data_IF_534829611073
#
_entry.id   IF_534829611073
#
_cell.length_a   1.000
_cell.length_b   1.000
_cell.length_c   1.000
_cell.angle_alpha   90.00
_cell.angle_beta   90.00
_cell.angle_gamma   90.00
#
_symmetry.space_group_name_H-M   'P 1'
#
loop_
_entity.id
_entity.type
_entity.pdbx_description
1 polymer ?
#
# COMPACT_ATOMS: atom_id res chain seq x y z
N UNK A 1 9.83 -10.75 4.52
CA UNK A 1 9.70 -9.79 3.33
C UNK A 1 10.21 -8.42 3.71
N UNK A 2 11.39 -8.22 2.61
CA UNK A 2 12.75 -7.61 3.14
C UNK A 2 12.12 -5.63 2.76
N UNK A 3 11.60 -4.98 3.80
CA UNK A 3 11.46 -4.32 3.65
C UNK A 3 12.37 -2.88 2.69
N UNK A 4 12.46 -2.24 1.86
CA UNK A 4 13.02 -1.48 1.20
C UNK A 4 13.25 -0.47 1.60
N UNK A 5 13.98 0.89 2.18
CA UNK A 5 13.83 1.95 2.56
C UNK A 5 14.01 3.00 1.86
N UNK A 6 13.02 4.08 2.21
CA UNK A 6 13.45 4.99 0.57
C UNK A 6 14.85 5.87 0.67
N UNK A 7 15.53 6.22 -0.17
CA UNK A 7 16.32 6.94 -0.33
C UNK A 7 16.39 8.43 0.38
N UNK A 8 17.30 9.54 0.89
CA UNK A 8 17.78 10.32 2.00
C UNK A 8 17.48 11.70 1.12
N UNK A 9 16.92 11.60 -0.06
CA UNK A 9 16.61 12.89 -1.38
C UNK A 9 15.60 13.64 -1.10
N UNK A 10 15.87 15.01 -0.55
CA UNK A 10 14.85 15.85 0.23
C UNK A 10 14.03 16.67 -1.34
N UNK A 11 14.36 16.66 -2.41
CA UNK A 11 14.48 17.26 -3.18
C UNK A 11 13.29 16.51 -4.30
N UNK A 12 13.84 15.04 -3.91
CA UNK A 12 12.65 14.68 -4.79
C UNK A 12 11.01 14.19 -4.32
N UNK A 13 11.08 14.51 -3.26
CA UNK A 13 9.57 14.57 -2.54
C UNK A 13 8.67 15.35 -3.02
N UNK A 14 8.91 16.70 -3.41
CA UNK A 14 7.67 17.32 -4.13
C UNK A 14 8.02 17.55 -5.73
N UNK A 15 8.76 16.79 -6.47
CA UNK A 15 8.07 16.78 -7.81
C UNK A 15 8.41 15.54 -8.85
N UNK A 16 8.55 14.38 -8.29
CA UNK A 16 9.71 13.29 -8.67
C UNK A 16 7.99 12.04 -8.15
N UNK A 17 7.57 11.95 -7.80
CA UNK A 17 6.35 10.80 -7.21
C UNK A 17 5.81 10.49 -8.81
N UNK A 18 4.98 11.21 -9.46
CA UNK A 18 4.26 11.13 -10.53
C UNK A 18 5.21 10.61 -11.75
N UNK A 19 6.66 10.99 -11.76
CA UNK A 19 7.92 10.63 -12.94
C UNK A 19 8.65 9.45 -12.48
N UNK A 20 8.48 9.27 -11.34
CA UNK A 20 9.16 8.26 -11.20
C UNK A 20 8.43 6.28 -11.05
N UNK A 21 7.38 6.68 -10.96
CA UNK A 21 6.10 5.46 -11.17
C UNK A 21 5.93 5.06 -12.75
N UNK A 22 5.93 5.87 -13.18
CA UNK A 22 5.90 5.94 -14.99
C UNK A 22 7.11 5.60 -16.02
N UNK A 23 8.19 5.51 -15.17
CA UNK A 23 9.69 5.48 -16.01
C UNK A 23 9.82 4.09 -16.06
N UNK A 24 10.41 3.86 -17.00
CA UNK A 24 11.05 2.04 -17.53
C UNK A 24 12.00 2.16 -16.55
N UNK A 25 11.86 0.69 -15.64
CA UNK A 25 13.33 0.16 -14.82
C UNK A 25 14.45 0.12 -16.10
N UNK A 26 15.68 0.62 -15.08
CA UNK A 26 17.10 0.72 -15.74
C UNK A 26 18.05 -1.07 -15.78
N UNK A 27 18.54 -1.83 -16.21
CA UNK A 27 19.42 -2.81 -15.93
C UNK A 27 20.93 -2.44 -16.22
N UNK A 28 21.29 -1.20 -15.67
CA UNK A 28 22.54 -0.80 -15.72
C UNK A 28 23.05 -0.97 -14.38
N UNK A 29 24.35 0.15 -14.20
CA UNK A 29 24.79 0.16 -12.59
C UNK A 29 23.51 0.58 -11.25
N UNK A 30 22.59 1.75 -11.82
CA UNK A 30 21.66 1.67 -10.79
C UNK A 30 20.81 0.47 -10.58
N UNK A 31 21.09 -1.15 -10.93
CA UNK A 31 19.67 -2.05 -10.95
C UNK A 31 19.23 -2.42 -9.23
N UNK A 32 20.03 -2.09 -8.72
CA UNK A 32 20.01 -2.44 -7.13
C UNK A 32 18.96 -1.19 -6.35
N UNK A 33 18.72 -0.03 -6.73
CA UNK A 33 18.90 1.21 -6.40
C UNK A 33 17.51 0.92 -5.63
N UNK A 34 16.97 1.81 -4.65
CA UNK A 34 15.85 1.70 -4.03
C UNK A 34 14.59 2.32 -5.34
N UNK A 35 15.28 3.52 -6.19
CA UNK A 35 14.39 3.94 -6.86
C UNK A 35 14.21 3.07 -7.67
N UNK A 36 15.04 2.63 -8.36
CA UNK A 36 14.93 1.40 -9.70
C UNK A 36 14.15 0.61 -9.24
N UNK A 37 13.93 -0.06 -7.81
CA UNK A 37 13.62 -1.43 -7.24
C UNK A 37 12.29 -1.07 -7.57
N UNK A 38 11.53 0.27 -7.27
CA UNK A 38 9.98 1.03 -7.30
C UNK A 38 9.82 1.11 -8.26
N UNK A 39 10.60 1.15 -9.18
CA UNK A 39 9.96 1.06 -10.78
C UNK A 39 9.61 -0.05 -11.25
N UNK A 40 10.63 -1.26 -10.98
CA UNK A 40 10.25 -2.54 -11.37
C UNK A 40 9.11 -3.07 -10.40
N UNK A 41 8.65 -2.85 -9.07
CA UNK A 41 7.61 -3.00 -8.61
C UNK A 41 6.34 -2.41 -9.36
N UNK A 42 6.19 -0.94 -9.79
CA UNK A 42 5.86 -0.23 -10.64
C UNK A 42 5.28 -1.40 -11.74
N UNK A 43 6.73 -1.86 -12.77
CA UNK A 43 6.08 -2.49 -13.94
C UNK A 43 5.23 -3.81 -13.63
N UNK A 44 5.73 -4.39 -12.64
CA UNK A 44 4.93 -5.43 -12.36
C UNK A 44 3.71 -5.42 -11.55
N UNK A 45 2.80 -4.39 -10.83
CA UNK A 45 2.18 -4.43 -10.98
C UNK A 45 0.85 -3.81 -11.91
N UNK A 46 1.75 -2.93 -12.53
CA UNK A 46 0.80 -2.65 -14.23
C UNK A 46 0.54 -3.69 -14.81
N UNK A 47 1.99 -4.68 -15.10
CA UNK A 47 1.56 -5.87 -15.95
C UNK A 47 0.76 -6.81 -15.31
N UNK A 48 0.57 -7.32 -13.84
CA UNK A 48 0.03 -7.96 -13.56
C UNK A 48 -1.79 -7.41 -13.42
N UNK A 49 -2.15 -6.25 -13.33
CA UNK A 49 -3.11 -6.17 -13.29
C UNK A 49 -3.76 -5.87 -14.64
N UNK A 50 -3.33 -5.39 -15.61
CA UNK A 50 -3.63 -5.62 -17.42
C UNK A 50 -3.71 -6.84 -17.76
N UNK A 51 -3.23 -8.43 -17.01
CA UNK A 51 -3.04 -9.50 -17.23
C UNK A 51 -4.19 -10.62 -16.58
N UNK A 52 -4.63 -10.14 -15.72
CA UNK A 52 -5.30 -10.94 -15.03
C UNK A 52 -5.80 -10.39 -13.52
N UNK A 53 -6.89 -10.50 -13.19
CA UNK A 53 -7.75 -10.30 -11.77
C UNK A 53 -6.96 -10.71 -10.43
N UNK A 54 -6.32 -9.68 -9.82
CA UNK A 54 -5.22 -10.40 -8.63
C UNK A 54 -5.68 -8.73 -7.57
N UNK A 55 -5.18 -9.30 -6.32
CA UNK A 55 -5.22 -8.36 -5.05
C UNK A 55 -4.22 -7.95 -4.96
N UNK A 56 -3.87 -6.95 -4.77
CA UNK A 56 -2.21 -6.18 -4.78
C UNK A 56 -2.33 -5.55 -2.55
N UNK A 57 -1.39 -6.16 -2.36
CA UNK A 57 -1.32 -5.04 -1.18
C UNK A 57 -0.22 -4.35 -1.01
N UNK A 58 0.05 -3.22 -0.90
CA UNK A 58 0.28 -2.06 -0.28
C UNK A 58 1.35 -1.37 -1.75
N UNK A 59 2.56 -1.31 -1.67
CA UNK A 59 3.37 -1.22 -2.37
C UNK A 59 3.17 0.32 -3.15
N UNK A 60 2.09 1.05 -2.61
CA UNK A 60 1.99 2.05 -3.58
C UNK A 60 0.91 1.53 -4.68
N UNK A 61 -0.11 1.02 -4.76
CA UNK A 61 -0.35 0.36 -6.05
C UNK A 61 -1.50 0.96 -6.54
N UNK A 62 -2.33 1.47 -5.44
CA UNK A 62 -3.55 2.64 -5.74
C UNK A 62 -2.93 3.72 -6.03
N UNK A 63 -1.38 4.05 -6.12
CA UNK A 63 -1.36 5.46 -6.88
C UNK A 63 -0.66 4.95 -8.24
N UNK A 64 -0.26 4.01 -8.51
CA UNK A 64 0.99 3.51 -9.64
C UNK A 64 -0.08 2.56 -10.77
N UNK A 65 -1.35 2.45 -9.71
CA UNK A 65 -2.40 1.97 -10.99
C UNK A 65 -3.41 3.17 -11.51
N UNK A 66 -3.37 4.49 -10.53
CA UNK A 66 -4.40 5.64 -10.66
C UNK A 66 -3.74 6.66 -11.51
N UNK A 67 -2.56 6.66 -11.25
CA UNK A 67 -1.54 7.67 -12.45
C UNK A 67 -1.04 6.91 -13.82
N UNK A 68 -1.19 5.47 -13.83
CA UNK A 68 -1.77 5.06 -15.17
C UNK A 68 -2.53 5.10 -16.10
N UNK A 69 -4.00 5.92 -15.37
CA UNK A 69 -5.06 5.81 -15.83
C UNK A 69 -5.98 5.00 -16.06
N UNK A 70 -5.51 3.74 -15.00
CA UNK A 70 -6.40 2.30 -14.69
C UNK A 70 -7.59 2.32 -14.30
N UNK A 71 -8.89 2.83 -14.58
CA UNK A 71 -10.39 3.31 -13.75
C UNK A 71 -10.96 1.19 -13.50
N UNK A 72 -10.32 0.48 -13.44
CA UNK A 72 -10.76 -0.87 -13.33
C UNK A 72 -10.53 -1.33 -12.36
N UNK A 73 -9.56 -0.71 -11.69
CA UNK A 73 -8.97 -1.13 -10.12
C UNK A 73 -10.02 -0.14 -8.68
N UNK A 74 -9.70 -1.17 -8.26
CA UNK A 74 -10.75 -0.92 -6.87
C UNK A 74 -9.40 -0.34 -5.43
N UNK A 75 -9.55 0.77 -4.86
CA UNK A 75 -8.34 0.97 -4.09
C UNK A 75 -9.12 0.60 -2.75
N UNK A 76 -8.75 0.24 -1.60
CA UNK A 76 -9.03 -0.55 -0.27
C UNK A 76 -7.84 0.45 0.41
N UNK A 77 -8.66 0.90 1.95
CA UNK A 77 -7.57 1.54 2.80
C UNK A 77 -8.82 0.43 4.29
N UNK A 78 -8.16 -0.49 4.87
CA UNK A 78 -8.25 -1.31 5.83
C UNK A 78 -7.77 -0.74 6.96
N UNK A 79 -8.06 -0.38 7.97
CA UNK A 79 -7.66 0.08 9.12
C UNK A 79 -8.43 -0.02 10.59
N UNK A 80 -7.71 -0.68 11.79
CA UNK A 80 -8.63 -0.91 13.11
C UNK A 80 -7.97 0.23 13.99
N UNK A 81 -8.59 0.38 15.62
CA UNK A 81 -8.27 1.33 16.33
C UNK A 81 -6.73 0.51 16.86
N UNK A 82 -6.08 1.18 17.56
CA UNK A 82 -4.52 0.55 18.44
C UNK A 82 -4.40 -0.58 18.83
N UNK A 83 -5.95 -0.54 20.25
CA UNK A 83 -6.09 -1.71 21.05
C UNK A 83 -6.17 -3.41 19.72
N UNK A 84 -7.06 -3.30 19.06
CA UNK A 84 -7.15 -4.34 18.13
C UNK A 84 -6.14 -4.64 17.02
N UNK A 85 -5.14 -3.56 16.91
CA UNK A 85 -4.27 -3.93 16.21
C UNK A 85 -3.30 -4.50 17.27
N UNK A 86 -2.50 -4.15 18.34
CA UNK A 86 -1.99 -4.78 19.66
C UNK A 86 -2.14 -6.29 19.70
N UNK A 87 -3.98 -6.21 20.02
CA UNK A 87 -4.76 -7.67 20.24
C UNK A 87 -3.96 -8.91 18.96
N UNK A 88 -4.00 -8.13 17.85
CA UNK A 88 -3.93 -9.04 16.59
C UNK A 88 -2.62 -9.37 16.43
N UNK A 89 -1.57 -8.40 16.80
CA UNK A 89 -0.09 -8.48 16.85
C UNK A 89 0.74 -9.55 17.62
N UNK A 90 -0.10 -9.37 18.64
CA UNK A 90 0.10 -10.69 19.99
C UNK A 90 -0.16 -11.80 19.67
N UNK A 91 -1.55 -12.30 19.27
CA UNK A 91 -2.44 -13.25 19.21
C UNK A 91 -1.41 -13.91 17.96
N UNK A 92 -0.83 -13.23 16.71
CA UNK A 92 -0.72 -13.77 15.46
C UNK A 92 1.17 -13.98 15.65
N UNK A 93 1.48 -12.98 16.13
CA UNK A 93 3.11 -13.21 16.07
C UNK A 93 3.92 -13.58 17.56
N UNK A 94 2.88 -13.88 18.20
CA UNK A 94 3.21 -14.30 19.75
C UNK A 94 4.16 -13.87 20.94
N UNK A 95 3.88 -12.52 20.77
CA UNK A 95 4.60 -11.26 21.44
C UNK A 95 3.90 -10.65 22.56
N UNK A 96 4.58 -10.00 23.41
CA UNK A 96 4.21 -8.95 24.79
C UNK A 96 3.32 -7.80 23.83
N UNK A 97 2.53 -7.42 24.73
CA UNK A 97 1.30 -5.98 24.21
C UNK A 97 2.92 -4.49 23.88
N UNK A 98 3.50 -4.74 24.39
CA UNK A 98 4.54 -3.44 24.65
C UNK A 98 5.43 -3.95 23.32
N UNK A 99 5.75 -5.05 22.96
CA UNK A 99 6.61 -5.23 21.51
C UNK A 99 5.66 -5.28 20.36
N UNK A 100 4.31 -5.53 20.81
CA UNK A 100 3.29 -5.75 19.67
C UNK A 100 3.10 -4.24 19.01
N UNK A 101 2.81 -2.95 20.73
CA UNK A 101 2.94 -1.58 19.96
C UNK A 101 3.95 -1.42 19.36
N UNK A 102 5.00 -1.55 19.69
CA UNK A 102 6.41 -1.32 18.85
C UNK A 102 6.30 -1.10 17.01
N UNK A 103 5.72 -2.77 17.10
CA UNK A 103 5.94 -3.26 15.60
C UNK A 103 4.71 -2.61 14.68
N UNK A 104 3.14 -2.26 15.56
CA UNK A 104 2.42 -1.36 14.71
C UNK A 104 2.66 -0.07 14.36
N UNK A 105 3.06 0.35 15.87
CA UNK A 105 4.16 2.08 15.16
C UNK A 105 5.09 1.90 14.56
N UNK A 106 5.94 0.76 14.48
CA UNK A 106 6.90 1.12 13.54
C UNK A 106 6.30 0.57 12.00
N UNK A 107 5.70 -0.29 12.04
CA UNK A 107 5.32 -0.66 10.18
C UNK A 107 4.37 0.33 9.86
N UNK A 108 3.84 1.24 10.60
CA UNK A 108 2.60 2.33 10.16
C UNK A 108 3.70 3.59 9.88
N UNK A 109 4.96 3.61 10.27
CA UNK A 109 5.43 5.14 10.05
C UNK A 109 6.53 4.53 8.61
N UNK A 110 7.23 3.01 8.58
CA UNK A 110 7.65 2.96 7.41
C UNK A 110 6.81 2.89 6.11
N UNK A 111 5.17 2.49 6.32
CA UNK A 111 4.34 2.84 5.19
C UNK A 111 3.85 4.21 4.97
N UNK A 112 3.67 5.06 5.62
CA UNK A 112 3.97 6.38 5.67
C UNK A 112 5.21 6.83 4.83
N UNK A 113 6.46 6.96 5.54
CA UNK A 113 7.48 7.36 5.07
C UNK A 113 7.44 6.73 3.23
N UNK A 114 7.54 5.47 3.05
CA UNK A 114 7.91 4.99 1.84
C UNK A 114 6.60 5.79 0.97
N UNK A 115 5.66 5.29 1.14
CA UNK A 115 4.32 6.17 0.80
C UNK A 115 4.67 7.75 -0.26
N UNK A 116 4.82 8.00 1.06
CA UNK A 116 4.70 10.08 0.98
C UNK A 116 6.03 10.13 0.07
N UNK A 117 7.25 9.46 0.22
CA UNK A 117 8.49 9.48 -0.90
C UNK A 117 8.51 8.93 -2.06
N UNK A 118 7.65 8.04 -1.91
CA UNK A 118 7.53 7.29 -3.62
C UNK A 118 6.00 8.22 -4.78
N UNK A 119 5.09 9.25 -4.09
CA UNK A 119 3.71 9.05 -4.03
C UNK A 119 3.84 10.97 -3.94
N UNK A 120 4.33 11.08 -3.15
CA UNK A 120 4.50 12.83 -2.64
C UNK A 120 3.21 12.69 -1.57
N UNK A 121 1.82 11.66 -1.08
CA UNK A 121 0.89 12.32 -0.76
C UNK A 121 0.64 11.01 0.86
N UNK A 122 -0.22 11.92 1.57
CA UNK A 122 -0.07 10.84 2.62
C UNK A 122 -0.74 9.78 2.62
N UNK A 123 -0.15 8.58 3.27
CA UNK A 123 -0.67 7.29 2.85
C UNK A 123 -1.87 7.45 4.00
N UNK A 124 -2.14 8.12 5.01
CA UNK A 124 -3.50 7.83 5.45
C UNK A 124 -4.53 8.40 5.67
N UNK A 125 -4.41 9.15 4.17
CA UNK A 125 -5.33 10.46 3.41
C UNK A 125 -6.27 9.38 3.01
N UNK A 126 -7.82 9.53 3.70
CA UNK A 126 -8.77 8.36 3.21
C UNK A 126 -9.16 8.78 1.81
N UNK A 127 -8.88 10.13 1.19
CA UNK A 127 -9.98 10.67 0.23
C UNK A 127 -9.05 9.87 -1.17
N UNK A 128 -8.09 9.42 -0.78
CA UNK A 128 -7.55 8.31 -1.96
C UNK A 128 -7.75 7.29 -2.44
N UNK A 129 -9.00 6.65 -1.45
CA UNK A 129 -9.03 5.29 -1.30
C UNK A 129 -10.69 5.29 -1.53
N UNK A 130 -11.03 4.14 -2.82
CA UNK A 130 -12.74 3.88 -2.93
C UNK A 130 -13.21 3.60 -1.53
N UNK A 131 -13.06 2.71 -0.92
CA UNK A 131 -13.63 2.24 0.26
C UNK A 131 -12.39 2.24 1.75
N UNK A 132 -12.36 2.55 2.36
CA UNK A 132 -11.89 3.03 3.56
C UNK A 132 -12.36 1.84 4.88
N UNK A 133 -12.29 0.70 5.24
CA UNK A 133 -12.56 0.17 6.03
C UNK A 133 -12.44 -0.30 7.41
N UNK A 134 -12.93 0.00 8.48
CA UNK A 134 -12.55 -0.25 9.55
C UNK A 134 -12.94 -1.34 9.98
N UNK A 135 -12.18 -2.49 10.63
CA UNK A 135 -12.35 -3.42 11.09
C UNK A 135 -12.51 -3.72 12.72
N UNK A 136 -11.98 -2.53 13.55
CA UNK A 136 -12.26 -2.31 15.10
C UNK A 136 -13.79 -3.13 15.61
N UNK A 137 -14.79 -3.54 14.62
CA UNK A 137 -16.05 -3.75 15.47
C UNK A 137 -16.73 -4.69 14.86
N UNK A 138 -16.17 -5.16 13.67
CA UNK A 138 -16.50 -6.22 12.89
C UNK A 138 -15.34 -7.50 12.65
N UNK A 139 -16.12 -8.84 12.63
CA UNK A 139 -15.22 -10.17 12.30
C UNK A 139 -14.30 -9.98 10.94
N UNK A 140 -14.01 -10.72 11.13
CA UNK A 140 -13.31 -10.92 9.57
C UNK A 140 -13.99 -11.14 8.20
N UNK A 141 -14.79 -12.36 8.37
CA UNK A 141 -16.20 -12.50 7.44
C UNK A 141 -16.89 -11.22 7.40
N UNK A 142 -17.29 -10.44 8.11
CA UNK A 142 -18.30 -9.38 7.86
C UNK A 142 -17.39 -8.22 7.45
N UNK A 143 -16.17 -8.78 7.45
CA UNK A 143 -15.61 -7.52 6.31
C UNK A 143 -14.79 -7.96 5.31
N UNK A 144 -14.64 -8.81 4.27
CA UNK A 144 -14.93 -10.15 3.80
C UNK A 144 -16.40 -9.55 2.62
N UNK A 145 -17.25 -9.56 3.58
CA UNK A 145 -19.27 -9.76 2.75
C UNK A 145 -19.08 -8.13 2.99
N UNK A 146 -18.46 -7.05 3.22
CA UNK A 146 -18.40 -5.40 3.10
C UNK A 146 -18.09 -5.30 1.99
N UNK A 147 -16.75 -6.05 1.79
CA UNK A 147 -15.57 -5.90 0.38
C UNK A 147 -16.84 -6.31 -0.88
N UNK A 148 -16.72 -7.97 -0.47
CA UNK A 148 -17.49 -8.52 -1.75
C UNK A 148 -18.96 -7.66 -2.22
N UNK A 149 -19.94 -7.09 -1.63
CA UNK A 149 -20.60 -6.15 -1.80
C UNK A 149 -20.32 -4.77 -2.18
N UNK A 150 -19.31 -4.35 -2.27
CA UNK A 150 -18.76 -3.06 -2.20
C UNK A 150 -19.13 -3.25 -3.90
N UNK A 151 -17.78 -4.54 -4.35
CA UNK A 151 -17.23 -5.05 -5.80
C UNK A 151 -18.61 -5.01 -6.49
N UNK A 152 -19.83 -5.63 -5.83
CA UNK A 152 -20.98 -6.09 -6.63
C UNK A 152 -21.38 -4.73 -7.10
N UNK A 153 -21.15 -3.72 -5.85
CA UNK A 153 -22.39 -2.35 -6.49
C UNK A 153 -21.58 -1.49 -7.68
N UNK A 154 -20.41 -1.68 -7.35
CA UNK A 154 -18.99 -1.83 -8.55
C UNK A 154 -19.38 -2.26 -10.06
N UNK A 155 -19.64 -3.43 -9.91
CA UNK A 155 -19.79 -4.01 -11.24
C UNK A 155 -18.92 -4.95 -11.36
N UNK A 156 -18.05 -5.04 -10.64
CA UNK A 156 -16.36 -5.98 -10.49
C UNK A 156 -16.59 -6.93 -10.21
N UNK A 157 -18.10 -8.01 -9.74
CA UNK A 157 -18.59 -9.18 -9.59
C UNK A 157 -19.54 -9.42 -9.36
#
# INVERSE_FOLDING_TARGET
MNDERPGNNILQRIIGGIKNANNKPSIGDDIVSPDNLFRFESEVIRELAANEACILIGRCSDFVLGSAGDEDFISLFVYADLSTKVDRVMDVDGVDAKEALRRVQRNNRIRKEYYKYYTGEEWDDMTHYDLPLNTSKITLDQGVDLILEYLKIRGKL
#
